data_IF_261265132892
#
_entry.id   IF_261265132892
#
_cell.length_a   1.000
_cell.length_b   1.000
_cell.length_c   1.000
_cell.angle_alpha   90.00
_cell.angle_beta   90.00
_cell.angle_gamma   90.00
#
_symmetry.space_group_name_H-M   'P 1'
#
loop_
_entity.id
_entity.type
_entity.pdbx_description
1 polymer ?
#
# COMPACT_ATOMS: atom_id res chain seq x y z
N UNK A 1 -9.94 -7.79 -6.91
CA UNK A 1 -10.97 -7.64 -6.01
C UNK A 1 -12.82 -8.88 -6.53
N UNK A 2 -13.03 -7.69 -8.01
CA UNK A 2 -13.69 -8.58 -8.07
C UNK A 2 -13.91 -9.85 -8.84
N UNK A 3 -13.11 -10.53 -9.50
CA UNK A 3 -13.10 -12.10 -9.68
C UNK A 3 -12.49 -12.78 -8.49
N UNK A 4 -12.22 -12.51 -7.76
CA UNK A 4 -11.78 -13.33 -6.14
C UNK A 4 -13.38 -13.73 -5.73
N UNK A 5 -14.24 -12.38 -5.91
CA UNK A 5 -15.38 -12.66 -5.25
C UNK A 5 -16.50 -13.32 -5.96
N UNK A 6 -16.29 -13.18 -7.46
CA UNK A 6 -16.90 -14.00 -8.34
C UNK A 6 -16.58 -15.56 -8.36
N UNK A 7 -15.42 -15.60 -7.77
CA UNK A 7 -15.31 -17.33 -7.70
C UNK A 7 -15.29 -17.94 -6.45
N UNK A 8 -15.38 -16.59 -5.27
CA UNK A 8 -15.94 -17.35 -3.91
C UNK A 8 -17.05 -17.86 -3.97
N UNK A 9 -18.26 -16.85 -4.58
CA UNK A 9 -19.45 -16.81 -4.80
C UNK A 9 -19.45 -18.55 -5.25
N UNK A 10 -18.98 -18.47 -6.73
CA UNK A 10 -19.40 -19.97 -7.50
C UNK A 10 -18.91 -20.93 -7.14
N UNK A 11 -17.48 -21.07 -5.89
CA UNK A 11 -17.16 -22.66 -5.22
C UNK A 11 -18.34 -22.40 -4.47
N UNK A 12 -19.01 -21.32 -3.63
CA UNK A 12 -20.06 -21.66 -2.38
C UNK A 12 -21.43 -22.40 -3.24
N UNK A 13 -21.57 -21.72 -3.87
CA UNK A 13 -22.66 -22.21 -4.88
C UNK A 13 -22.69 -23.86 -5.29
N UNK A 14 -21.47 -23.76 -6.07
CA UNK A 14 -21.30 -25.08 -6.39
C UNK A 14 -21.62 -26.12 -5.11
N UNK A 15 -20.47 -25.91 -3.87
CA UNK A 15 -20.95 -26.84 -2.67
C UNK A 15 -22.02 -26.21 -2.38
N UNK A 16 -23.19 -25.65 -2.28
CA UNK A 16 -24.51 -25.94 -1.51
C UNK A 16 -25.18 -26.58 -2.64
N UNK A 17 -25.17 -26.40 -4.11
CA UNK A 17 -25.85 -27.81 -5.22
C UNK A 17 -25.45 -29.01 -4.86
N UNK A 18 -24.44 -29.09 -4.57
CA UNK A 18 -23.54 -30.63 -4.67
C UNK A 18 -24.09 -31.53 -3.18
N UNK A 19 -24.20 -30.35 -2.15
CA UNK A 19 -24.47 -30.83 -0.83
C UNK A 19 -25.87 -30.83 -0.60
N UNK A 20 -27.17 -30.29 -1.39
CA UNK A 20 -27.97 -30.46 -1.50
C UNK A 20 -28.50 -31.90 -2.51
N UNK A 21 -27.73 -32.28 -3.69
CA UNK A 21 -27.90 -33.49 -4.55
C UNK A 21 -27.87 -34.43 -3.73
N UNK A 22 -26.61 -34.55 -2.68
CA UNK A 22 -25.84 -35.80 -2.11
C UNK A 22 -26.86 -35.92 -1.11
N UNK A 23 -27.49 -35.13 -0.25
CA UNK A 23 -28.86 -35.17 0.98
C UNK A 23 -29.53 -36.10 -0.24
N UNK A 24 -30.54 -35.21 -0.76
CA UNK A 24 -31.07 -35.90 -1.11
C UNK A 24 -30.85 -37.44 -2.22
N UNK A 25 -30.06 -37.99 -2.92
CA UNK A 25 -29.49 -38.88 -3.35
C UNK A 25 -29.66 -40.16 -1.81
N UNK A 26 -28.84 -39.89 -0.86
CA UNK A 26 -28.62 -40.17 0.16
C UNK A 26 -30.19 -40.62 0.73
N UNK A 27 -31.08 -39.75 0.96
CA UNK A 27 -32.70 -40.05 1.36
C UNK A 27 -33.21 -40.77 0.07
N UNK A 28 -33.47 -40.81 -0.77
CA UNK A 28 -33.55 -41.73 -1.91
C UNK A 28 -32.98 -43.22 -2.13
N UNK A 29 -31.66 -43.02 -1.61
CA UNK A 29 -31.34 -44.86 -1.46
C UNK A 29 -31.69 -45.54 -0.15
N UNK A 30 -31.84 -45.14 0.77
CA UNK A 30 -32.42 -45.10 2.01
C UNK A 30 -34.11 -45.31 2.31
N UNK A 31 -34.62 -44.77 1.45
CA UNK A 31 -35.50 -45.16 1.10
C UNK A 31 -35.97 -46.75 -0.12
N UNK A 32 -35.30 -46.63 -0.94
CA UNK A 32 -34.95 -48.07 -1.89
C UNK A 32 -34.90 -49.26 -0.98
N UNK A 33 -33.76 -49.27 0.09
CA UNK A 33 -33.29 -50.18 0.80
C UNK A 33 -34.37 -50.23 2.04
N UNK A 34 -35.65 -49.78 2.45
CA UNK A 34 -36.22 -49.86 3.15
C UNK A 34 -37.49 -50.24 2.35
N UNK A 35 -37.79 -49.87 1.15
CA UNK A 35 -38.91 -51.02 -0.12
C UNK A 35 -37.78 -52.17 -0.19
N UNK A 36 -37.15 -52.01 -0.21
CA UNK A 36 -36.95 -53.92 -0.63
C UNK A 36 -36.52 -54.53 0.71
N UNK A 37 -36.93 -54.26 2.29
CA UNK A 37 -36.72 -55.05 3.10
C UNK A 37 -37.86 -55.36 3.21
N UNK A 38 -38.01 -57.20 3.41
CA UNK A 38 -39.50 -57.87 3.92
C UNK A 38 -39.74 -56.89 4.87
N UNK A 39 -41.23 -56.94 4.93
CA UNK A 39 -42.16 -56.20 6.22
C UNK A 39 -41.89 -57.72 7.24
N UNK A 40 -40.81 -56.89 8.26
CA UNK A 40 -40.78 -57.87 9.01
C UNK A 40 -42.41 -57.58 10.31
N UNK A 41 -43.29 -58.37 9.97
CA UNK A 41 -43.89 -58.46 11.09
C UNK A 41 -43.70 -58.35 12.88
N UNK A 42 -43.68 -57.34 13.08
CA UNK A 42 -43.24 -57.06 14.77
C UNK A 42 -44.13 -57.86 15.53
N UNK A 43 -43.66 -59.23 16.27
CA UNK A 43 -43.80 -59.60 17.17
C UNK A 43 -44.91 -58.56 18.30
N UNK A 44 -46.33 -58.98 18.36
CA UNK A 44 -46.64 -58.00 19.35
C UNK A 44 -45.76 -58.06 20.73
N UNK A 45 -45.15 -57.27 21.37
CA UNK A 45 -44.72 -57.80 22.64
C UNK A 45 -43.63 -57.48 23.06
N UNK A 46 -42.52 -57.18 22.59
CA UNK A 46 -41.23 -56.72 22.56
C UNK A 46 -41.05 -55.39 22.50
N UNK A 47 -40.22 -54.79 24.09
CA UNK A 47 -39.96 -53.58 23.20
C UNK A 47 -38.56 -53.58 22.60
N UNK A 48 -38.53 -52.88 21.19
CA UNK A 48 -36.86 -53.00 21.05
C UNK A 48 -36.09 -52.05 21.97
N UNK A 49 -35.26 -52.34 22.63
CA UNK A 49 -34.53 -51.40 23.26
C UNK A 49 -33.27 -50.52 21.21
N UNK A 50 -33.27 -49.54 21.50
CA UNK A 50 -32.09 -48.68 21.20
C UNK A 50 -32.40 -48.89 19.55
N UNK A 51 -34.02 -48.96 18.58
CA UNK A 51 -34.26 -48.32 17.55
C UNK A 51 -33.65 -47.39 17.45
N UNK A 52 -33.04 -46.33 16.56
CA UNK A 52 -32.81 -45.35 16.41
C UNK A 52 -34.27 -45.06 15.51
N UNK A 53 -35.02 -44.12 15.42
CA UNK A 53 -36.13 -43.50 15.02
C UNK A 53 -35.57 -43.21 13.80
N UNK A 54 -35.82 -43.76 12.57
CA UNK A 54 -35.63 -42.91 11.78
C UNK A 54 -36.63 -42.60 11.25
N UNK A 55 -36.48 -40.75 10.24
CA UNK A 55 -37.98 -39.84 9.88
C UNK A 55 -38.47 -41.12 8.79
N UNK A 56 -38.70 -42.13 8.03
CA UNK A 56 -39.00 -42.89 7.80
C UNK A 56 -40.30 -43.47 7.92
N UNK A 57 -41.62 -43.13 7.02
CA UNK A 57 -42.37 -44.53 7.29
C UNK A 57 -42.71 -44.99 5.57
N UNK A 58 -43.28 -46.23 5.98
CA UNK A 58 -44.09 -47.19 4.57
C UNK A 58 -45.33 -47.49 5.14
N UNK A 59 -46.24 -47.60 3.60
CA UNK A 59 -47.29 -47.38 3.30
C UNK A 59 -47.75 -48.70 2.37
N UNK A 60 -48.24 -49.45 2.39
CA UNK A 60 -48.55 -50.83 1.97
C UNK A 60 -49.81 -50.76 1.38
N UNK A 61 -50.22 -50.95 0.03
CA UNK A 61 -51.70 -50.21 -0.19
C UNK A 61 -51.77 -51.60 -1.43
N UNK A 62 -53.65 -51.73 -1.11
CA UNK A 62 -53.84 -52.86 -1.79
C UNK A 62 -54.05 -52.52 -3.86
N UNK A 63 -54.26 -53.70 -4.99
CA UNK A 63 -54.43 -53.05 -6.36
C UNK A 63 -55.74 -52.31 -6.21
N UNK A 64 -56.58 -52.29 -5.18
CA UNK A 64 -58.17 -51.54 -4.61
C UNK A 64 -57.79 -50.38 -4.28
N UNK A 65 -56.55 -49.54 -3.75
CA UNK A 65 -56.21 -48.17 -3.66
C UNK A 65 -56.67 -48.36 -2.21
N UNK A 66 -56.30 -49.60 -1.52
CA UNK A 66 -57.39 -49.41 0.60
C UNK A 66 -55.48 -49.74 1.08
N UNK A 67 -55.36 -49.27 2.08
CA UNK A 67 -54.34 -49.02 3.10
C UNK A 67 -54.58 -49.90 3.42
N UNK A 68 -53.45 -50.94 3.88
CA UNK A 68 -53.17 -52.61 4.12
C UNK A 68 -52.76 -52.10 5.83
N UNK A 69 -51.20 -51.26 5.70
CA UNK A 69 -50.20 -51.21 6.61
C UNK A 69 -49.16 -50.04 6.24
N UNK A 70 -49.94 -49.93 7.69
CA UNK A 70 -48.43 -48.44 7.69
C UNK A 70 -47.64 -48.89 9.18
N UNK A 71 -46.19 -48.54 8.57
CA UNK A 71 -45.32 -48.47 9.18
C UNK A 71 -43.63 -47.95 9.64
N UNK A 72 -43.80 -47.27 10.88
CA UNK A 72 -43.11 -45.94 11.68
C UNK A 72 -43.01 -45.83 12.72
N UNK A 73 -41.75 -45.56 13.24
CA UNK A 73 -41.69 -45.19 14.66
C UNK A 73 -41.55 -43.50 14.93
N UNK A 74 -41.69 -43.07 13.93
CA UNK A 74 -41.14 -41.46 14.14
C UNK A 74 -42.71 -40.42 13.85
N UNK A 75 -43.43 -41.08 12.91
CA UNK A 75 -44.55 -40.54 12.43
C UNK A 75 -45.63 -41.21 13.45
N UNK A 76 -46.68 -39.96 13.92
CA UNK A 76 -48.44 -40.48 13.95
C UNK A 76 -49.25 -41.13 12.72
N UNK A 77 -48.95 -42.32 12.66
CA UNK A 77 -50.13 -43.11 11.64
C UNK A 77 -51.07 -43.17 11.97
N UNK A 78 -51.99 -42.98 13.27
CA UNK A 78 -52.96 -43.35 13.89
C UNK A 78 -54.18 -42.28 12.60
N UNK A 79 -53.36 -41.43 12.32
CA UNK A 79 -54.69 -40.18 11.30
C UNK A 79 -54.57 -40.82 9.94
N UNK A 80 -55.50 -41.70 10.16
CA UNK A 80 -55.91 -42.21 8.60
C UNK A 80 -56.78 -41.32 7.15
N UNK A 81 -57.29 -40.28 7.75
CA UNK A 81 -57.62 -39.24 6.72
C UNK A 81 -56.04 -38.52 6.15
N UNK A 82 -55.23 -38.21 6.90
CA UNK A 82 -53.88 -37.80 6.73
C UNK A 82 -52.93 -38.67 5.72
N UNK A 83 -52.74 -39.60 6.07
CA UNK A 83 -52.66 -40.78 5.29
C UNK A 83 -52.78 -40.99 3.95
N UNK A 84 -54.12 -40.97 3.78
CA UNK A 84 -54.53 -41.08 2.26
C UNK A 84 -54.39 -39.99 1.57
N UNK A 85 -53.98 -38.56 2.14
CA UNK A 85 -54.18 -37.41 1.51
C UNK A 85 -52.42 -37.42 0.89
N UNK A 86 -51.66 -37.57 1.75
CA UNK A 86 -50.17 -37.97 1.63
C UNK A 86 -49.81 -39.18 0.03
N UNK A 87 -50.88 -40.33 0.54
CA UNK A 87 -51.24 -41.53 -0.47
C UNK A 87 -51.68 -41.29 -1.81
N UNK A 88 -52.99 -40.65 -1.67
CA UNK A 88 -53.04 -40.34 -3.46
C UNK A 88 -52.44 -39.20 -3.67
N UNK A 89 -51.59 -38.36 -3.33
CA UNK A 89 -51.08 -37.50 -3.93
C UNK A 89 -49.72 -37.97 -4.75
N UNK A 90 -48.97 -39.05 -3.32
CA UNK A 90 -47.89 -39.75 -4.59
C UNK A 90 -48.56 -40.65 -5.69
N UNK A 91 -49.61 -41.06 -5.58
CA UNK A 91 -50.13 -41.70 -6.67
C UNK A 91 -50.36 -41.59 -8.04
N UNK A 92 -51.08 -39.76 -7.72
CA UNK A 92 -51.55 -39.70 -8.70
C UNK A 92 -50.16 -38.84 -9.58
N UNK A 93 -48.99 -38.57 -9.53
CA UNK A 93 -47.88 -38.77 -10.03
C UNK A 93 -47.18 -39.69 -10.53
N UNK A 94 -46.82 -39.69 -11.87
CA UNK A 94 -46.35 -40.80 -12.73
C UNK A 94 -45.07 -41.00 -12.38
N UNK A 95 -44.47 -40.48 -11.27
CA UNK A 95 -42.83 -40.80 -11.08
C UNK A 95 -43.00 -41.30 -10.21
N UNK A 96 -41.86 -42.48 -9.74
CA UNK A 96 -41.52 -43.25 -8.72
C UNK A 96 -40.47 -42.60 -7.22
N UNK A 97 -40.39 -41.31 -7.68
CA UNK A 97 -39.74 -40.82 -6.51
C UNK A 97 -40.30 -38.92 -6.51
N UNK A 98 -40.57 -38.60 -5.25
CA UNK A 98 -41.37 -36.88 -5.99
C UNK A 98 -41.11 -36.52 -4.28
N UNK A 99 -41.42 -35.08 -4.14
CA UNK A 99 -41.59 -34.20 -2.99
C UNK A 99 -42.87 -33.79 -2.69
N UNK A 100 -43.29 -33.90 -1.79
CA UNK A 100 -45.16 -33.58 -1.39
C UNK A 100 -44.27 -31.96 -0.58
N UNK A 101 -44.54 -31.39 -1.10
CA UNK A 101 -43.63 -29.63 -0.23
C UNK A 101 -44.98 -29.41 0.42
N UNK A 102 -45.94 -29.55 0.22
CA UNK A 102 -47.52 -29.21 1.38
C UNK A 102 -47.36 -29.85 2.43
N UNK A 103 -46.43 -30.94 2.68
CA UNK A 103 -46.36 -31.73 3.77
C UNK A 103 -44.60 -32.36 4.58
N UNK A 104 -43.77 -31.53 3.75
CA UNK A 104 -42.39 -31.83 3.72
C UNK A 104 -42.10 -32.98 3.79
N UNK A 105 -42.44 -33.77 3.07
CA UNK A 105 -42.18 -35.15 2.60
C UNK A 105 -41.58 -35.77 1.22
N UNK A 106 -40.52 -36.19 1.18
CA UNK A 106 -40.25 -37.17 -0.22
C UNK A 106 -41.13 -38.36 0.08
N UNK A 107 -41.20 -39.16 -1.31
CA UNK A 107 -41.77 -40.14 -1.75
C UNK A 107 -40.78 -41.00 -2.25
N UNK A 108 -40.65 -41.91 -2.36
CA UNK A 108 -40.56 -43.14 -3.28
C UNK A 108 -41.52 -44.53 -3.30
N UNK A 109 -41.93 -44.89 -4.36
CA UNK A 109 -43.01 -46.01 -5.04
C UNK A 109 -42.58 -46.99 -5.33
N UNK A 110 -42.66 -48.44 -4.88
CA UNK A 110 -42.58 -49.65 -5.76
C UNK A 110 -43.93 -50.33 -5.85
N UNK A 111 -44.08 -50.33 -6.77
CA UNK A 111 -45.56 -51.50 -7.90
C UNK A 111 -44.74 -52.65 -7.39
N UNK A 112 -45.26 -53.52 -6.70
CA UNK A 112 -45.06 -55.00 -6.87
C UNK A 112 -46.60 -55.83 -7.05
N UNK A 113 -47.07 -57.09 -7.92
CA UNK A 113 -47.90 -57.63 -7.99
C UNK A 113 -49.04 -58.05 -6.71
N UNK A 114 -48.50 -57.81 -5.43
CA UNK A 114 -49.75 -57.69 -4.44
C UNK A 114 -50.13 -56.38 -4.04
N UNK A 115 -49.24 -55.43 -4.88
CA UNK A 115 -49.61 -54.06 -4.19
C UNK A 115 -48.97 -52.86 -4.80
N UNK A 116 -49.15 -51.62 -4.38
CA UNK A 116 -47.95 -50.62 -4.07
C UNK A 116 -47.29 -50.11 -2.76
N UNK A 117 -45.50 -50.19 -2.47
CA UNK A 117 -45.58 -50.04 -1.50
C UNK A 117 -44.67 -48.52 -1.60
N UNK A 118 -44.81 -47.31 -0.61
CA UNK A 118 -44.59 -46.31 -0.75
C UNK A 118 -43.81 -46.11 0.86
N UNK A 119 -42.94 -45.49 0.25
CA UNK A 119 -42.17 -45.13 1.20
C UNK A 119 -42.05 -43.55 1.52
N UNK A 120 -42.42 -42.87 2.43
CA UNK A 120 -41.79 -41.33 2.63
C UNK A 120 -40.68 -41.30 3.75
N UNK A 121 -40.45 -40.37 3.55
CA UNK A 121 -39.41 -39.67 4.34
C UNK A 121 -39.34 -37.89 4.78
N UNK A 122 -39.48 -37.49 5.82
CA UNK A 122 -39.07 -36.33 6.10
C UNK A 122 -38.17 -35.60 5.68
N UNK A 123 -38.16 -34.15 5.11
CA UNK A 123 -37.15 -33.58 4.44
C UNK A 123 -36.94 -32.22 5.33
N UNK A 124 -37.77 -32.06 6.43
CA UNK A 124 -37.74 -30.98 7.45
C UNK A 124 -36.23 -31.00 7.98
N UNK A 125 -35.70 -31.66 8.17
CA UNK A 125 -34.42 -31.58 9.01
C UNK A 125 -33.35 -31.28 7.49
N UNK A 126 -33.52 -31.85 6.38
CA UNK A 126 -32.79 -32.01 5.56
C UNK A 126 -32.67 -30.12 5.31
N UNK A 127 -33.97 -29.71 4.80
CA UNK A 127 -34.29 -28.01 4.50
C UNK A 127 -34.06 -27.25 5.48
N UNK A 128 -33.69 -27.47 6.73
CA UNK A 128 -33.11 -26.74 7.73
C UNK A 128 -31.68 -26.78 7.69
N UNK A 129 -30.91 -28.26 7.76
CA UNK A 129 -29.51 -28.02 7.40
C UNK A 129 -28.99 -27.10 6.11
N UNK A 130 -29.66 -27.71 5.32
CA UNK A 130 -29.28 -26.49 4.07
C UNK A 130 -29.55 -25.03 4.08
N UNK A 131 -30.92 -24.40 5.04
CA UNK A 131 -30.99 -23.32 5.20
C UNK A 131 -29.77 -22.88 6.19
N UNK A 132 -29.25 -24.00 7.30
CA UNK A 132 -28.49 -23.03 7.90
C UNK A 132 -26.78 -23.09 6.92
N UNK A 133 -26.83 -24.28 6.30
CA UNK A 133 -25.88 -23.80 5.54
C UNK A 133 -25.45 -22.61 4.50
N UNK A 134 -26.17 -21.89 3.76
CA UNK A 134 -26.87 -21.12 3.46
C UNK A 134 -26.37 -19.72 3.99
N UNK A 135 -27.08 -19.10 4.63
CA UNK A 135 -26.54 -19.15 5.66
C UNK A 135 -24.97 -18.86 6.42
N UNK A 136 -24.47 -19.38 6.89
CA UNK A 136 -23.42 -19.79 6.72
C UNK A 136 -21.88 -19.74 5.80
N UNK A 137 -22.62 -20.33 4.53
CA UNK A 137 -21.86 -19.24 3.40
C UNK A 137 -22.19 -17.89 3.00
N UNK A 138 -23.32 -17.65 3.22
CA UNK A 138 -23.46 -16.16 3.48
C UNK A 138 -22.12 -15.11 4.28
N UNK A 139 -22.69 -15.56 5.52
CA UNK A 139 -22.00 -14.79 6.78
C UNK A 139 -20.31 -15.38 6.25
N UNK A 140 -19.67 -16.11 5.84
CA UNK A 140 -18.64 -16.08 5.37
C UNK A 140 -17.88 -15.70 4.23
N UNK A 141 -18.87 -15.41 2.55
CA UNK A 141 -18.75 -14.43 1.97
C UNK A 141 -18.79 -12.76 2.10
N UNK A 142 -19.48 -12.72 3.40
CA UNK A 142 -19.72 -11.25 3.96
C UNK A 142 -18.31 -10.74 4.65
N UNK A 143 -18.13 -11.58 5.18
CA UNK A 143 -16.47 -11.69 6.08
C UNK A 143 -15.40 -11.43 5.24
N UNK A 144 -15.26 -12.36 4.30
CA UNK A 144 -14.13 -12.49 3.50
C UNK A 144 -14.10 -10.84 2.40
N UNK A 145 -15.53 -10.27 2.16
CA UNK A 145 -15.43 -9.16 1.44
C UNK A 145 -15.03 -8.25 2.05
N UNK A 146 -15.53 -7.96 3.34
CA UNK A 146 -14.90 -7.15 4.28
C UNK A 146 -13.82 -7.12 4.86
N UNK A 147 -13.01 -8.33 4.98
CA UNK A 147 -11.53 -8.34 5.11
C UNK A 147 -10.90 -8.39 3.90
N UNK A 148 -11.08 -8.46 2.30
CA UNK A 148 -10.13 -8.02 1.20
C UNK A 148 -10.43 -6.50 1.04
N UNK A 149 -11.75 -5.86 1.55
CA UNK A 149 -11.63 -4.34 1.37
C UNK A 149 -10.61 -3.95 1.90
N UNK A 150 -10.54 -4.56 3.80
CA UNK A 150 -9.62 -3.56 4.25
C UNK A 150 -8.19 -3.86 3.84
N UNK A 151 -7.96 -5.48 3.54
CA UNK A 151 -6.35 -5.18 2.65
C UNK A 151 -6.27 -4.81 1.56
N UNK A 152 -7.66 -4.43 0.82
CA UNK A 152 -6.90 -3.62 -0.04
C UNK A 152 -6.65 -2.25 -0.17
N UNK A 153 -7.56 -1.37 0.92
CA UNK A 153 -7.38 -0.17 1.41
C UNK A 153 -6.06 0.32 1.80
N UNK A 154 -5.45 -0.77 2.66
CA UNK A 154 -4.35 -0.68 3.15
C UNK A 154 -3.06 -0.75 2.49
N UNK A 155 -3.12 -1.78 1.36
CA UNK A 155 -2.34 -2.16 0.25
C UNK A 155 -2.18 -1.21 -0.79
N UNK A 156 -3.37 -0.14 -1.10
CA UNK A 156 -3.60 1.02 -1.47
C UNK A 156 -2.70 2.13 -1.16
N UNK A 157 -2.77 2.45 -0.32
CA UNK A 157 -2.20 3.32 1.32
C UNK A 157 -0.68 3.09 1.16
N UNK A 158 -0.21 2.09 0.93
CA UNK A 158 1.08 1.56 1.55
C UNK A 158 2.10 1.30 0.09
N UNK A 159 1.31 1.03 -1.06
CA UNK A 159 2.45 0.87 -1.56
C UNK A 159 2.23 1.88 -2.77
N UNK A 160 0.57 1.98 -3.50
CA UNK A 160 0.68 2.76 -4.44
C UNK A 160 0.74 4.27 -4.34
N UNK A 161 0.41 4.95 -2.94
CA UNK A 161 0.28 6.17 -2.81
C UNK A 161 2.06 6.88 -2.67
N UNK A 162 3.11 5.72 -2.14
CA UNK A 162 4.62 6.45 -2.33
C UNK A 162 4.91 6.14 -3.73
N UNK A 163 4.95 5.52 -4.40
CA UNK A 163 4.48 5.31 -5.70
C UNK A 163 4.03 6.05 -6.43
N UNK A 164 3.18 6.58 -6.98
CA UNK A 164 2.41 7.96 -7.17
C UNK A 164 2.69 9.76 -6.86
N UNK A 165 3.84 9.42 -5.53
CA UNK A 165 4.18 10.74 -4.99
C UNK A 165 5.59 10.77 -5.67
N UNK A 166 6.49 9.74 -5.89
CA UNK A 166 7.33 9.55 -6.26
C UNK A 166 7.76 9.67 -8.18
N UNK A 167 6.46 9.55 -8.64
CA UNK A 167 6.25 9.79 -10.09
C UNK A 167 6.34 10.97 -9.89
N UNK A 168 5.24 11.34 -9.61
CA UNK A 168 4.76 13.21 -9.43
C UNK A 168 6.01 14.54 -9.07
N UNK A 169 6.74 13.86 -8.02
CA UNK A 169 8.30 14.64 -7.72
C UNK A 169 9.26 14.54 -9.04
N UNK A 170 9.58 13.23 -9.84
CA UNK A 170 10.19 13.04 -10.84
C UNK A 170 9.37 13.56 -11.98
N UNK A 171 8.05 13.83 -11.84
CA UNK A 171 7.60 14.64 -13.23
C UNK A 171 7.76 16.55 -12.94
N UNK A 172 7.65 16.60 -11.79
CA UNK A 172 7.69 17.78 -11.34
C UNK A 172 9.61 18.21 -11.56
N UNK A 173 10.56 17.54 -11.15
CA UNK A 173 11.77 17.51 -11.55
C UNK A 173 12.39 17.83 -13.09
N UNK A 174 11.68 16.69 -13.51
CA UNK A 174 11.90 17.37 -15.39
C UNK A 174 11.35 18.49 -15.85
N UNK A 175 10.30 19.00 -15.39
CA UNK A 175 9.53 20.63 -15.63
C UNK A 175 10.34 21.30 -15.18
N UNK A 176 11.13 21.40 -13.84
CA UNK A 176 11.57 22.71 -13.47
C UNK A 176 12.94 22.77 -13.98
N UNK A 177 14.04 21.02 -13.87
CA UNK A 177 15.19 21.19 -15.19
C UNK A 177 15.02 21.61 -16.32
N UNK A 178 13.67 21.49 -17.31
CA UNK A 178 13.09 22.40 -18.35
C UNK A 178 13.27 24.40 -18.41
N UNK A 179 12.64 24.60 -17.19
CA UNK A 179 12.34 25.59 -16.96
C UNK A 179 14.08 26.28 -16.85
N UNK A 180 14.49 25.58 -16.29
CA UNK A 180 16.01 26.30 -15.46
C UNK A 180 16.98 26.69 -16.65
N UNK A 181 16.82 25.26 -17.35
CA UNK A 181 17.69 25.16 -18.65
C UNK A 181 17.27 26.07 -19.86
N UNK A 182 16.16 26.49 -19.77
CA UNK A 182 15.80 27.53 -20.79
C UNK A 182 16.12 29.07 -20.74
N UNK A 183 16.28 29.39 -19.89
CA UNK A 183 16.39 30.81 -19.33
C UNK A 183 17.44 30.94 -19.53
N UNK A 184 19.21 30.38 -18.93
CA UNK A 184 20.36 30.52 -19.72
C UNK A 184 20.30 30.55 -21.20
N UNK A 185 19.66 29.44 -21.43
CA UNK A 185 19.66 28.94 -23.25
C UNK A 185 19.66 30.49 -23.95
N UNK A 186 18.68 30.88 -23.53
CA UNK A 186 18.01 32.03 -24.03
C UNK A 186 18.83 33.52 -24.16
N UNK A 187 19.59 33.64 -23.10
CA UNK A 187 20.44 34.85 -22.88
C UNK A 187 21.32 34.55 -23.63
N UNK A 188 21.75 33.23 -23.25
CA UNK A 188 23.44 32.84 -24.83
C UNK A 188 22.84 33.28 -25.45
N UNK A 189 21.66 33.05 -26.46
CA UNK A 189 21.35 33.48 -28.16
C UNK A 189 21.16 34.40 -27.89
N UNK A 190 20.59 35.54 -27.20
CA UNK A 190 20.64 36.51 -27.01
C UNK A 190 21.89 37.58 -27.23
N UNK A 191 22.78 37.13 -26.44
CA UNK A 191 24.42 38.12 -26.52
C UNK A 191 24.32 37.04 -27.64
N UNK A 192 24.80 35.98 -28.50
CA UNK A 192 25.03 35.62 -29.39
C UNK A 192 24.81 36.43 -30.33
N UNK A 193 23.36 36.53 -30.73
CA UNK A 193 22.74 37.98 -31.69
C UNK A 193 23.05 39.14 -31.74
N UNK A 194 23.22 40.01 -30.32
CA UNK A 194 23.87 41.17 -30.30
C UNK A 194 25.01 40.99 -30.49
N UNK A 195 25.71 40.05 -30.32
CA UNK A 195 27.71 39.79 -30.60
C UNK A 195 27.68 39.77 -32.26
N UNK A 196 26.81 39.77 -33.20
CA UNK A 196 26.56 39.73 -34.56
C UNK A 196 26.26 40.71 -35.27
N UNK A 197 25.55 41.52 -34.89
CA UNK A 197 25.05 42.83 -35.20
C UNK A 197 26.40 43.91 -35.53
N UNK A 198 26.24 44.71 -36.51
CA UNK A 198 27.13 45.30 -37.19
C UNK A 198 27.65 46.69 -36.74
N UNK A 199 26.55 47.13 -35.79
CA UNK A 199 26.72 48.19 -34.72
C UNK A 199 27.05 47.83 -33.34
N UNK A 200 27.69 46.66 -33.03
CA UNK A 200 28.35 46.13 -32.11
C UNK A 200 29.95 46.90 -32.13
N UNK A 201 30.07 47.31 -30.99
CA UNK A 201 31.38 47.65 -30.91
C UNK A 201 32.27 46.61 -30.34
N UNK A 202 33.65 46.79 -30.13
CA UNK A 202 34.66 45.91 -29.34
C UNK A 202 34.29 45.38 -27.73
N UNK A 203 33.76 46.56 -27.09
CA UNK A 203 33.75 46.49 -25.81
C UNK A 203 32.22 45.61 -25.02
N UNK A 204 31.46 45.49 -26.28
CA UNK A 204 30.04 45.64 -26.34
C UNK A 204 30.53 44.01 -26.29
N UNK A 205 31.13 43.44 -27.63
CA UNK A 205 31.28 41.91 -27.95
C UNK A 205 32.07 41.30 -26.81
N UNK A 206 33.04 41.79 -26.43
CA UNK A 206 33.72 41.70 -25.34
C UNK A 206 32.37 41.52 -23.62
N UNK A 207 31.67 42.08 -23.72
CA UNK A 207 30.77 42.12 -22.57
C UNK A 207 29.40 40.69 -22.91
N UNK A 208 29.54 40.67 -23.90
CA UNK A 208 28.43 39.52 -24.79
C UNK A 208 29.12 37.99 -24.47
N UNK A 209 30.36 38.24 -25.15
CA UNK A 209 31.77 37.33 -24.70
C UNK A 209 31.11 37.07 -23.26
N UNK A 210 31.62 37.59 -22.42
CA UNK A 210 31.74 37.42 -20.67
C UNK A 210 30.42 37.08 -20.27
N UNK A 211 29.27 37.22 -20.95
CA UNK A 211 28.00 36.46 -20.25
C UNK A 211 27.72 35.44 -20.60
N UNK A 212 27.77 35.35 -22.30
CA UNK A 212 27.87 33.71 -22.63
C UNK A 212 28.65 33.00 -21.79
N UNK A 213 29.98 33.26 -21.76
CA UNK A 213 31.02 32.45 -20.83
C UNK A 213 29.88 31.96 -19.46
N UNK A 214 29.89 32.97 -18.77
CA UNK A 214 28.66 33.08 -17.71
C UNK A 214 27.94 31.79 -17.03
N UNK A 215 27.05 32.21 -18.11
CA UNK A 215 25.60 31.73 -18.53
C UNK A 215 26.41 29.71 -19.03
N UNK A 216 27.33 29.26 -19.54
CA UNK A 216 27.44 28.61 -19.90
C UNK A 216 28.42 27.66 -18.90
N UNK A 217 28.95 28.76 -17.74
CA UNK A 217 29.40 27.71 -16.61
C UNK A 217 28.44 27.38 -15.41
N UNK A 218 27.58 27.94 -15.34
CA UNK A 218 25.95 27.95 -14.58
C UNK A 218 25.26 27.03 -15.17
N UNK A 219 24.85 26.76 -16.48
CA UNK A 219 24.84 25.52 -16.92
C UNK A 219 25.31 24.30 -16.66
N UNK A 220 26.35 24.29 -16.73
CA UNK A 220 27.38 23.33 -16.23
C UNK A 220 27.32 22.71 -14.98
N UNK A 221 27.63 23.81 -14.06
CA UNK A 221 27.02 23.38 -12.74
C UNK A 221 25.78 22.94 -12.48
N UNK A 222 25.07 23.03 -13.16
CA UNK A 222 22.96 23.13 -13.13
C UNK A 222 22.87 21.14 -13.30
N UNK A 223 23.73 21.17 -14.64
CA UNK A 223 23.81 19.69 -15.30
C UNK A 223 24.30 19.01 -14.35
N UNK A 224 25.80 18.95 -13.53
CA UNK A 224 26.41 18.18 -12.89
C UNK A 224 25.77 17.73 -11.44
N UNK A 225 25.01 18.79 -10.69
CA UNK A 225 23.95 18.97 -9.63
C UNK A 225 22.84 17.88 -9.76
N UNK A 226 22.07 18.22 -11.14
CA UNK A 226 21.37 16.98 -11.90
C UNK A 226 21.91 15.80 -12.00
N UNK A 227 22.82 15.46 -12.21
CA UNK A 227 23.69 14.17 -12.81
C UNK A 227 23.59 13.42 -11.11
N UNK A 228 24.61 14.20 -10.18
CA UNK A 228 24.71 14.19 -8.85
C UNK A 228 23.51 13.82 -7.88
N UNK A 229 22.54 14.18 -8.32
CA UNK A 229 21.27 14.08 -7.65
C UNK A 229 20.48 12.93 -8.46
N UNK A 230 20.68 12.77 -9.37
CA UNK A 230 20.15 11.39 -10.21
C UNK A 230 21.01 10.38 -9.37
N UNK A 231 22.00 10.21 -9.30
CA UNK A 231 23.27 9.10 -8.97
C UNK A 231 22.76 8.74 -7.23
N UNK A 232 22.55 9.41 -6.14
CA UNK A 232 21.74 9.33 -5.16
C UNK A 232 20.60 9.33 -5.11
N UNK A 233 19.59 9.33 -5.75
CA UNK A 233 18.03 8.95 -6.18
C UNK A 233 18.61 7.63 -6.42
N UNK A 234 19.20 7.24 -7.39
CA UNK A 234 19.13 5.46 -7.75
C UNK A 234 19.94 4.54 -7.00
N UNK A 235 20.43 4.81 -5.88
CA UNK A 235 21.32 4.28 -5.20
C UNK A 235 22.66 3.83 -5.83
N UNK A 236 23.13 4.24 -7.03
CA UNK A 236 24.14 4.11 -7.66
C UNK A 236 25.69 4.20 -7.60
N UNK A 237 25.17 5.05 -6.90
CA UNK A 237 26.82 6.02 -5.72
C UNK A 237 27.05 4.56 -5.05
N UNK A 238 28.26 4.31 -5.22
CA UNK A 238 28.71 3.58 -4.07
C UNK A 238 29.47 4.74 -3.21
N UNK A 239 28.68 4.60 -2.60
CA UNK A 239 29.30 5.69 -1.59
C UNK A 239 30.26 5.25 0.02
N UNK A 240 31.99 5.05 -1.08
CA UNK A 240 32.49 4.92 -0.13
C UNK A 240 32.28 4.55 1.23
N UNK A 241 31.99 4.26 2.13
CA UNK A 241 31.62 4.21 3.26
C UNK A 241 32.96 4.30 4.39
N UNK A 242 33.23 4.84 4.75
CA UNK A 242 34.70 4.35 5.70
C UNK A 242 34.83 5.52 7.23
N UNK A 243 35.50 5.07 8.33
CA UNK A 243 36.05 5.81 9.18
C UNK A 243 36.40 7.05 9.04
N UNK A 244 35.47 8.49 9.05
CA UNK A 244 35.75 9.20 8.88
C UNK A 244 35.73 10.31 10.09
N UNK A 245 37.01 11.67 9.99
CA UNK A 245 37.30 12.44 10.95
C UNK A 245 36.46 13.22 10.94
N UNK A 246 34.95 13.58 11.44
CA UNK A 246 34.11 14.20 11.18
C UNK A 246 34.98 16.35 11.73
N UNK A 247 35.79 15.75 12.87
CA UNK A 247 35.98 16.77 13.14
C UNK A 247 37.03 18.08 12.41
N UNK A 248 37.58 17.11 12.24
CA UNK A 248 38.94 17.59 11.37
C UNK A 248 38.77 17.87 9.94
N UNK A 249 37.55 17.10 9.37
CA UNK A 249 36.70 17.64 7.80
C UNK A 249 36.03 18.74 7.71
N UNK A 250 35.54 19.34 8.99
CA UNK A 250 34.51 20.78 9.04
C UNK A 250 35.50 21.52 9.39
N UNK A 251 36.57 21.38 9.70
CA UNK A 251 37.24 22.39 10.19
C UNK A 251 38.21 22.81 8.99
N UNK A 252 38.80 21.92 8.57
CA UNK A 252 38.90 21.73 6.58
C UNK A 252 38.25 22.35 5.72
N UNK A 253 37.14 21.75 5.71
CA UNK A 253 36.21 23.05 5.31
C UNK A 253 35.75 24.10 5.25
N UNK A 254 35.75 24.17 6.82
CA UNK A 254 35.41 26.05 7.25
C UNK A 254 36.71 26.89 6.65
N UNK A 255 38.30 26.55 6.94
CA UNK A 255 39.43 26.84 6.41
C UNK A 255 39.17 27.20 5.09
N UNK A 256 38.80 26.19 4.01
CA UNK A 256 38.64 26.59 2.62
C UNK A 256 38.05 27.68 2.22
N UNK A 257 36.80 28.29 3.23
CA UNK A 257 36.05 29.06 2.92
C UNK A 257 36.23 30.63 3.06
N UNK A 258 37.40 29.99 4.91
CA UNK A 258 37.86 31.55 4.76
C UNK A 258 37.88 33.01 4.06
N UNK A 259 39.19 32.49 2.90
CA UNK A 259 39.64 33.83 2.11
C UNK A 259 38.19 34.43 1.58
N UNK A 260 36.96 33.38 1.15
CA UNK A 260 36.23 33.48 0.06
C UNK A 260 35.26 34.56 1.12
N UNK A 261 34.68 34.29 2.28
CA UNK A 261 34.02 35.31 3.20
C UNK A 261 35.07 36.33 3.35
N UNK A 262 36.25 36.55 4.02
CA UNK A 262 37.23 37.78 3.80
C UNK A 262 36.86 39.07 2.41
N UNK A 263 37.22 38.00 1.70
CA UNK A 263 36.77 38.79 0.15
C UNK A 263 35.42 39.66 0.21
N UNK A 264 34.86 38.71 0.87
CA UNK A 264 32.98 39.34 1.06
C UNK A 264 32.83 40.38 1.99
N UNK A 265 33.63 40.91 2.82
CA UNK A 265 33.68 41.38 4.00
C UNK A 265 32.77 40.62 4.92
N UNK A 266 32.51 39.03 5.18
CA UNK A 266 32.17 38.23 6.53
C UNK A 266 33.14 37.67 7.43
N UNK A 267 32.72 37.52 8.53
CA UNK A 267 33.62 36.89 9.25
C UNK A 267 32.94 34.91 8.95
N UNK A 268 34.02 34.18 9.07
CA UNK A 268 33.65 32.97 9.55
C UNK A 268 34.21 32.39 11.16
N UNK A 269 33.63 31.54 11.78
CA UNK A 269 34.00 31.26 12.70
C UNK A 269 33.95 29.46 12.74
N UNK A 270 34.61 29.12 12.98
CA UNK A 270 34.51 27.35 13.46
C UNK A 270 34.85 26.59 14.65
N UNK A 271 34.20 26.24 15.66
CA UNK A 271 34.20 25.50 16.59
C UNK A 271 33.81 24.26 16.57
N UNK A 272 34.91 23.54 16.00
CA UNK A 272 34.75 21.66 15.99
C UNK A 272 34.96 21.16 17.40
N UNK A 273 34.11 20.27 18.14
CA UNK A 273 34.79 19.17 19.00
C UNK A 273 35.75 18.22 18.69
N UNK A 274 36.64 17.75 19.26
CA UNK A 274 37.87 17.08 18.76
C UNK A 274 37.48 15.57 18.73
N UNK A 275 38.27 15.06 17.64
CA UNK A 275 37.69 13.22 17.92
C UNK A 275 36.48 12.89 17.48
N UNK A 276 35.24 13.59 17.25
CA UNK A 276 34.22 13.03 16.55
C UNK A 276 34.63 12.08 15.25
N UNK A 277 34.27 11.07 15.76
CA UNK A 277 34.63 9.92 14.11
C UNK A 277 33.33 9.52 13.96
N UNK A 278 33.13 9.60 12.44
CA UNK A 278 31.39 8.48 11.86
C UNK A 278 32.16 7.63 11.20
N UNK A 279 30.90 6.85 10.79
CA UNK A 279 31.03 6.21 9.71
C UNK A 279 30.11 6.76 8.41
N UNK A 280 31.55 7.35 7.68
CA UNK A 280 30.33 7.81 6.06
C UNK A 280 31.09 8.08 4.62
N UNK A 281 30.94 8.52 3.92
CA UNK A 281 31.79 8.93 3.06
C UNK A 281 32.31 10.58 3.03
N UNK A 282 33.85 10.53 3.09
CA UNK A 282 34.57 12.04 3.31
C UNK A 282 33.73 12.58 2.72
N UNK A 283 33.77 12.41 1.18
CA UNK A 283 33.45 13.20 -0.07
C UNK A 283 32.60 13.64 -0.24
N UNK A 284 31.43 12.79 0.16
CA UNK A 284 30.01 13.84 0.18
C UNK A 284 29.69 14.47 1.46
N UNK A 285 30.44 14.51 2.58
CA UNK A 285 30.35 14.85 3.80
C UNK A 285 30.97 16.36 3.67
N UNK A 286 32.29 16.28 2.79
CA UNK A 286 32.77 17.59 2.22
C UNK A 286 31.59 18.50 1.80
N UNK A 287 30.77 18.03 0.63
CA UNK A 287 29.80 18.21 0.00
C UNK A 287 28.68 19.06 0.44
N UNK A 288 28.05 18.15 1.76
CA UNK A 288 26.99 18.75 2.83
C UNK A 288 27.93 19.72 3.38
N UNK A 289 29.06 20.45 3.46
CA UNK A 289 29.57 21.58 4.56
C UNK A 289 30.01 22.62 3.37
N UNK A 290 29.90 22.52 2.29
CA UNK A 290 30.41 23.69 0.92
C UNK A 290 29.05 24.05 0.73
N UNK A 291 27.92 22.98 0.62
CA UNK A 291 26.04 23.30 0.22
C UNK A 291 26.39 24.52 1.68
N UNK A 292 26.09 24.29 2.40
CA UNK A 292 26.05 24.98 3.55
C UNK A 292 27.01 26.17 3.63
N UNK A 293 27.48 26.08 3.77
CA UNK A 293 28.78 27.44 3.67
C UNK A 293 28.35 28.51 2.54
N UNK A 294 28.34 27.83 1.38
CA UNK A 294 27.85 28.67 0.16
C UNK A 294 26.46 28.97 0.66
N UNK A 295 25.63 28.52 1.30
CA UNK A 295 24.01 28.88 1.12
C UNK A 295 24.47 29.89 2.50
N UNK A 296 25.12 29.69 3.64
CA UNK A 296 25.18 30.93 4.74
C UNK A 296 25.67 32.01 3.74
N UNK A 297 27.07 32.23 3.13
CA UNK A 297 27.61 33.07 2.46
C UNK A 297 26.76 33.71 1.68
N UNK A 298 25.97 33.28 0.47
CA UNK A 298 24.71 34.18 -0.11
C UNK A 298 24.12 34.80 0.74
N UNK A 299 23.26 33.98 1.56
CA UNK A 299 21.90 34.96 2.41
C UNK A 299 22.26 35.42 3.66
N UNK A 300 23.44 35.54 3.91
CA UNK A 300 24.10 36.29 5.00
C UNK A 300 23.73 37.83 4.94
N UNK A 301 23.64 38.67 5.75
CA UNK A 301 23.50 40.05 6.30
C UNK A 301 25.42 40.63 5.49
N UNK A 302 25.62 41.65 4.84
CA UNK A 302 26.86 42.04 4.68
C UNK A 302 27.24 42.41 5.91
N UNK A 303 28.86 41.79 6.06
CA UNK A 303 29.85 42.43 7.58
C UNK A 303 29.35 42.03 8.12
N UNK A 304 28.88 40.55 8.59
CA UNK A 304 28.19 39.76 9.52
C UNK A 304 29.26 38.29 9.43
N UNK A 305 29.07 37.34 10.65
CA UNK A 305 29.48 36.46 11.32
C UNK A 305 28.93 35.45 10.85
N UNK A 306 29.54 33.79 10.15
CA UNK A 306 28.98 32.85 9.85
C UNK A 306 29.36 32.23 11.09
N UNK A 307 28.87 31.46 12.21
CA UNK A 307 29.29 30.62 12.63
C UNK A 307 28.74 28.86 12.61
N UNK A 308 29.99 27.89 12.77
CA UNK A 308 29.90 26.55 12.60
C UNK A 308 30.28 26.03 13.87
N UNK A 309 29.37 25.60 14.50
CA UNK A 309 29.74 24.57 15.43
C UNK A 309 29.58 22.99 15.56
N UNK A 310 30.33 21.99 15.88
CA UNK A 310 30.47 21.07 15.81
C UNK A 310 30.00 20.11 17.17
N UNK A 311 29.58 19.41 18.00
CA UNK A 311 29.26 19.22 18.96
C UNK A 311 28.99 17.65 19.05
N UNK A 312 29.27 16.77 20.20
CA UNK A 312 28.78 15.13 20.76
C UNK A 312 27.54 15.62 21.35
N UNK A 313 26.39 14.76 20.91
CA UNK A 313 25.27 14.33 21.57
C UNK A 313 25.07 13.25 21.96
N UNK A 314 25.43 12.23 22.65
CA UNK A 314 25.38 11.18 23.10
C UNK A 314 25.79 10.22 21.79
N UNK A 315 25.01 9.24 21.18
CA UNK A 315 25.75 8.26 20.15
C UNK A 315 25.60 9.27 18.48
N UNK A 316 25.21 10.81 18.71
CA UNK A 316 25.15 11.29 17.62
C UNK A 316 26.03 12.65 17.45
N UNK A 317 26.73 13.31 16.60
CA UNK A 317 27.13 14.71 16.59
C UNK A 317 26.18 15.33 15.65
N UNK A 318 26.30 16.79 16.25
CA UNK A 318 25.32 17.92 15.71
C UNK A 318 26.02 18.77 14.79
N UNK A 319 26.31 18.87 13.81
CA UNK A 319 26.89 20.48 13.19
C UNK A 319 25.62 21.31 13.02
N UNK A 320 26.08 22.29 13.23
CA UNK A 320 25.16 23.48 13.53
C UNK A 320 25.94 25.31 12.39
N UNK A 321 25.35 24.98 11.40
CA UNK A 321 25.92 26.39 10.56
C UNK A 321 24.86 27.16 10.80
N UNK A 322 25.17 28.19 11.65
CA UNK A 322 24.22 29.98 11.75
C UNK A 322 25.29 31.24 11.35
N UNK A 323 24.01 31.35 10.58
CA UNK A 323 23.83 32.97 9.71
C UNK A 323 22.78 34.00 9.75
N UNK A 324 23.17 35.51 10.09
CA UNK A 324 22.24 36.38 9.92
C UNK A 324 21.95 36.96 8.24
N UNK A 325 20.84 36.64 8.56
CA UNK A 325 19.85 36.85 7.03
C UNK A 325 19.02 37.33 7.41
N UNK A 326 17.96 37.54 6.27
CA UNK A 326 15.94 37.38 6.23
C UNK A 326 15.62 35.81 6.88
N UNK A 327 14.94 36.23 7.79
CA UNK A 327 14.14 35.23 8.80
C UNK A 327 13.30 34.78 7.32
N UNK A 328 13.48 32.86 7.49
CA UNK A 328 12.83 32.01 6.35
C UNK A 328 11.33 32.12 7.01
N UNK A 329 10.28 32.28 6.59
CA UNK A 329 9.12 32.11 6.80
C UNK A 329 9.06 30.59 7.54
N UNK A 330 8.01 30.52 8.44
CA UNK A 330 7.71 28.75 8.93
C UNK A 330 7.43 27.93 8.10
N UNK A 331 6.21 28.38 7.39
CA UNK A 331 5.98 27.63 6.09
C UNK A 331 6.82 26.98 5.38
N UNK A 332 8.10 27.97 5.24
CA UNK A 332 9.48 27.42 4.03
C UNK A 332 10.01 26.33 4.93
N UNK A 333 10.24 26.23 6.40
CA UNK A 333 11.37 26.00 6.66
C UNK A 333 11.32 24.29 6.63
N UNK A 334 10.55 23.73 5.78
CA UNK A 334 10.35 22.03 5.29
C UNK A 334 11.05 22.49 3.77
N UNK A 335 10.16 23.35 3.14
CA UNK A 335 10.06 23.41 1.61
C UNK A 335 11.69 24.03 1.11
N UNK A 336 12.36 24.07 1.74
CA UNK A 336 14.17 24.57 2.03
C UNK A 336 14.67 23.67 1.22
N UNK A 337 14.34 22.17 1.72
CA UNK A 337 14.77 21.00 1.41
C UNK A 337 14.39 20.31 -0.10
N UNK A 338 13.25 21.15 -0.75
CA UNK A 338 12.50 20.30 -1.69
C UNK A 338 13.33 20.99 -2.69
N UNK A 339 13.14 20.07 -3.93
CA UNK A 339 14.27 20.23 -5.51
C UNK A 339 13.75 21.38 -5.96
N UNK A 340 14.76 22.09 -6.83
CA UNK A 340 14.39 23.13 -7.06
C UNK A 340 13.78 24.56 -6.48
N UNK A 341 13.09 24.27 -5.16
CA UNK A 341 12.43 25.06 -3.67
C UNK A 341 13.56 26.33 -3.61
N UNK A 342 12.93 28.09 -3.83
CA UNK A 342 13.61 29.36 -3.79
C UNK A 342 12.36 29.95 -3.10
N UNK A 343 12.87 30.38 -1.87
CA UNK A 343 11.81 31.25 -0.88
C UNK A 343 11.98 32.74 -2.15
N UNK A 344 10.82 33.77 -2.13
CA UNK A 344 10.35 34.70 -2.79
C UNK A 344 11.42 35.55 -2.71
N UNK A 345 12.53 35.96 -1.98
CA UNK A 345 13.35 36.71 -1.92
C UNK A 345 14.71 35.79 -2.41
N UNK A 346 15.09 34.22 -2.31
CA UNK A 346 16.03 34.06 -3.30
C UNK A 346 15.70 33.80 -4.51
N UNK A 347 15.02 34.37 -5.22
CA UNK A 347 14.30 34.29 -6.53
C UNK A 347 15.02 35.54 -7.04
N UNK A 348 14.84 36.76 -6.65
CA UNK A 348 15.53 38.14 -7.05
C UNK A 348 17.20 37.92 -7.24
N UNK A 349 17.89 36.95 -6.23
CA UNK A 349 19.32 36.83 -6.33
C UNK A 349 20.17 35.25 -7.50
N UNK A 350 20.24 36.21 -8.31
CA UNK A 350 20.74 35.18 -9.56
C UNK A 350 22.01 34.37 -9.10
N UNK A 351 22.20 32.90 -9.11
CA UNK A 351 22.79 31.66 -8.99
C UNK A 351 23.00 30.39 -8.24
N UNK A 352 21.87 30.51 -7.47
CA UNK A 352 21.32 29.26 -7.14
C UNK A 352 20.23 28.36 -7.26
N UNK A 353 20.01 26.86 -7.81
CA UNK A 353 19.13 26.79 -8.50
C UNK A 353 18.25 26.08 -7.77
N UNK A 354 18.40 25.88 -6.50
CA UNK A 354 17.79 25.65 -5.80
C UNK A 354 17.70 23.86 -5.21
N UNK A 355 19.13 23.30 -5.72
CA UNK A 355 19.15 22.11 -5.35
C UNK A 355 19.92 21.43 -4.45
N UNK A 356 21.13 22.26 -3.91
CA UNK A 356 21.98 22.06 -2.94
C UNK A 356 21.55 21.61 -1.82
N UNK A 357 20.22 22.12 -0.83
CA UNK A 357 20.39 21.29 0.34
C UNK A 357 19.35 20.47 -0.07
N UNK A 358 18.88 20.13 -1.03
CA UNK A 358 17.98 18.93 -1.79
C UNK A 358 19.27 17.73 -1.72
N UNK A 359 20.18 18.23 -2.43
CA UNK A 359 21.58 17.60 -2.28
C UNK A 359 22.03 17.23 -0.95
N UNK A 360 22.20 17.93 -0.14
CA UNK A 360 22.86 17.70 1.10
C UNK A 360 21.93 16.77 1.78
N UNK A 361 20.35 16.96 2.22
CA UNK A 361 19.30 16.15 2.25
C UNK A 361 19.35 14.81 1.92
N UNK A 362 19.70 14.12 0.46
CA UNK A 362 19.70 12.86 0.70
C UNK A 362 20.93 12.62 0.99
N UNK A 363 22.13 13.24 0.88
CA UNK A 363 23.62 12.62 1.32
C UNK A 363 23.18 12.45 2.98
N UNK A 364 23.18 13.68 3.83
CA UNK A 364 22.66 13.42 5.29
C UNK A 364 21.72 11.89 5.79
N UNK A 365 20.23 12.05 4.88
CA UNK A 365 19.78 10.85 4.81
C UNK A 365 20.26 9.52 4.75
N UNK A 366 21.66 9.27 3.65
CA UNK A 366 22.28 7.81 3.19
C UNK A 366 23.03 7.54 4.48
N UNK A 367 23.65 9.06 5.27
CA UNK A 367 24.38 8.43 6.17
C UNK A 367 23.11 8.06 8.07
N UNK A 368 22.35 7.96 7.56
CA UNK A 368 20.90 7.91 8.51
C UNK A 368 21.45 9.13 9.09
N UNK A 369 21.33 9.89 8.93
CA UNK A 369 21.17 11.19 9.36
C UNK A 369 19.78 12.22 9.30
N UNK A 370 20.31 13.51 10.41
CA UNK A 370 18.80 14.41 9.93
C UNK A 370 19.31 15.37 9.80
N UNK A 371 18.81 16.23 8.72
CA UNK A 371 19.06 17.50 8.44
C UNK A 371 17.50 18.52 8.43
N UNK A 372 17.75 19.64 9.31
CA UNK A 372 16.72 20.84 9.43
C UNK A 372 17.69 21.84 9.29
N UNK A 373 16.61 22.70 9.55
CA UNK A 373 16.57 24.35 9.47
C UNK A 373 15.80 25.05 10.76
N UNK A 374 16.19 26.05 11.20
CA UNK A 374 15.84 27.10 12.45
C UNK A 374 16.21 28.66 12.15
N UNK A 375 14.93 29.64 12.10
CA UNK A 375 14.80 31.02 11.94
C UNK A 375 14.49 31.30 13.54
N UNK A 376 15.18 32.20 13.95
CA UNK A 376 14.60 32.46 15.43
C UNK A 376 15.96 33.72 15.53
N UNK A 377 15.49 34.97 16.15
CA UNK A 377 16.43 35.96 17.06
C UNK A 377 17.34 36.27 15.64
N UNK A 378 16.95 36.70 14.44
CA UNK A 378 17.60 36.93 13.82
C UNK A 378 18.36 36.07 13.01
N UNK A 379 18.71 34.52 13.43
CA UNK A 379 19.67 33.50 12.63
C UNK A 379 18.81 33.00 12.16
N UNK A 380 19.64 32.29 10.81
CA UNK A 380 18.83 30.96 10.39
C UNK A 380 19.82 30.32 10.33
N UNK A 381 20.10 29.00 10.77
CA UNK A 381 20.41 28.17 11.77
C UNK A 381 20.13 26.33 10.81
N UNK A 382 21.25 25.73 9.93
CA UNK A 382 21.20 24.57 9.55
C UNK A 382 21.75 23.83 10.14
N UNK A 383 21.44 22.55 10.57
CA UNK A 383 20.99 21.80 11.83
C UNK A 383 21.58 20.10 10.83
N UNK A 384 22.55 19.59 10.92
CA UNK A 384 22.87 18.26 10.98
C UNK A 384 23.48 17.31 11.76
N UNK A 385 22.69 16.39 11.99
CA UNK A 385 22.57 14.91 13.14
C UNK A 385 23.69 13.98 12.39
N UNK A 386 24.18 13.55 12.80
CA UNK A 386 25.02 11.81 12.09
C UNK A 386 25.05 11.31 13.33
N UNK A 387 24.83 9.98 12.83
CA UNK A 387 25.19 8.83 14.69
C UNK A 387 27.07 8.84 13.80
N UNK A 388 27.56 8.73 15.35
CA UNK A 388 28.97 8.43 15.84
C UNK A 388 28.91 6.97 15.63
N UNK A 389 30.65 6.73 15.71
CA UNK A 389 30.94 5.20 15.66
C UNK A 389 31.24 5.31 17.33
N UNK A 390 30.73 5.56 17.98
CA UNK A 390 30.94 5.27 19.24
C UNK A 390 29.85 4.36 20.48
#
# INVERSE_FOLDING_TARGET
>A
MAIVMVLLGCILGVVIHFTAKSMEMQSINMMQNLAAAPFQQGIPGKPMDDEVRLPFFSVQISNRGELIAAHGGYFDLSNKEYLQTIVNSALQSQQETGELKDHDLRYFKVISPMGCTIVFADTTTESATLKTMVYSCLAVFFAATFLFLGISILLSRWVIKPVATAWDQQRQFVADASHELKTPLSVIMANAELMQGEDASEEDRKAYSGNILGMTYQMRSLVENMLEMARVDNGTVKMNFTTVDFSQLVSDAALSFQLLYEEKGMGLRCAAADGIQIHGSEQHLYQVMDVLLDNAMKYSTPNSMVSVDLISIGRNCLLSVASTGEPIPKADLKNIFKRFYRGDTARAMNGSYGLGLSIAESIVEAHKGKIWAESKNGYNTFYVQIPTNN
#
